data_IF_177307139540
#
_entry.id   IF_177307139540
#
_cell.length_a   1.000
_cell.length_b   1.000
_cell.length_c   1.000
_cell.angle_alpha   90.00
_cell.angle_beta   90.00
_cell.angle_gamma   90.00
#
_symmetry.space_group_name_H-M   'P 1'
#
loop_
_entity.id
_entity.type
_entity.pdbx_description
1 polymer ?
#
# COMPACT_ATOMS: atom_id res chain seq x y z
N UNK A 1 -16.62 -4.45 -8.41
CA UNK A 1 -15.56 -5.25 -8.31
C UNK A 1 -14.61 -3.71 -8.41
N UNK A 2 -13.56 -3.68 -7.11
CA UNK A 2 -13.00 -3.04 -7.35
C UNK A 2 -11.12 -3.27 -8.50
N UNK A 3 -11.17 -2.68 -8.95
CA UNK A 3 -9.43 -2.92 -9.64
C UNK A 3 -8.82 -1.27 -9.96
N UNK A 4 -7.29 -1.85 -9.13
CA UNK A 4 -6.54 -0.87 -8.88
C UNK A 4 -5.10 -1.21 -9.72
N UNK A 5 -5.32 -0.28 -10.78
CA UNK A 5 -3.81 0.32 -11.83
C UNK A 5 -3.20 1.17 -11.47
N UNK A 6 -1.84 0.54 -11.46
CA UNK A 6 -0.40 1.57 -10.83
C UNK A 6 -0.53 2.63 -12.16
N UNK A 7 0.44 3.70 -11.74
CA UNK A 7 1.08 4.34 -13.00
C UNK A 7 2.09 3.87 -13.90
N UNK A 8 2.13 4.46 -14.65
CA UNK A 8 3.35 4.29 -16.38
C UNK A 8 4.81 4.21 -15.93
N UNK A 9 4.90 5.82 -15.06
CA UNK A 9 5.88 6.32 -14.24
C UNK A 9 6.04 6.21 -13.13
N UNK A 10 7.44 7.20 -12.64
CA UNK A 10 7.58 7.57 -11.27
C UNK A 10 6.63 8.93 -10.93
N UNK A 11 7.02 9.98 -11.36
CA UNK A 11 6.19 10.86 -11.52
C UNK A 11 5.83 11.74 -12.59
N UNK A 12 5.30 11.04 -13.41
CA UNK A 12 5.44 11.49 -14.80
C UNK A 12 6.20 11.63 -16.02
N UNK A 13 7.49 11.29 -15.66
CA UNK A 13 8.45 11.45 -16.22
C UNK A 13 8.63 11.25 -17.50
N UNK A 14 7.60 10.34 -17.97
CA UNK A 14 6.75 9.35 -19.52
C UNK A 14 6.13 10.29 -20.44
N UNK A 15 5.71 11.54 -19.51
CA UNK A 15 4.94 11.88 -19.99
C UNK A 15 3.05 11.71 -19.41
N UNK A 16 2.40 12.78 -18.92
CA UNK A 16 1.35 12.74 -18.16
C UNK A 16 -0.08 11.99 -19.18
N UNK A 17 0.10 12.44 -20.81
CA UNK A 17 -0.46 11.71 -21.66
C UNK A 17 -0.64 10.10 -21.40
N UNK A 18 0.83 9.26 -20.75
CA UNK A 18 0.60 8.25 -20.81
C UNK A 18 0.22 7.60 -19.41
N UNK A 19 -0.23 8.58 -18.81
CA UNK A 19 -0.68 8.05 -17.64
C UNK A 19 -2.43 7.91 -17.65
N UNK A 20 -3.16 8.05 -19.15
CA UNK A 20 -4.09 8.16 -18.77
C UNK A 20 -4.56 6.63 -18.53
N UNK A 21 -5.92 6.81 -17.53
CA UNK A 21 -6.51 5.71 -16.55
C UNK A 21 -5.67 5.07 -15.86
N UNK A 22 -4.70 4.73 -15.46
CA UNK A 22 -3.59 4.85 -14.24
C UNK A 22 -4.23 5.60 -13.25
N UNK A 23 -3.05 4.70 -12.48
CA UNK A 23 -2.96 5.58 -10.94
C UNK A 23 -4.08 5.82 -10.04
N UNK A 24 -5.04 4.78 -10.27
CA UNK A 24 -6.37 5.03 -9.83
C UNK A 24 -7.16 3.49 -9.65
N UNK A 25 -8.15 3.62 -8.64
CA UNK A 25 -8.82 2.34 -8.39
C UNK A 25 -10.16 3.05 -9.39
N UNK A 26 -10.56 1.46 -9.81
CA UNK A 26 -11.60 1.79 -10.85
C UNK A 26 -12.80 1.08 -10.13
N UNK A 27 -13.92 1.50 -9.97
CA UNK A 27 -15.22 0.69 -9.75
C UNK A 27 -15.78 -0.07 -10.92
N UNK A 28 -16.26 -1.29 -10.63
CA UNK A 28 -16.41 -2.21 -12.41
C UNK A 28 -17.84 -2.81 -11.97
N UNK A 29 -19.18 -2.77 -12.42
CA UNK A 29 -19.76 -3.30 -12.64
C UNK A 29 -19.90 -4.67 -13.46
N UNK A 30 -19.75 -5.99 -13.02
CA UNK A 30 -19.42 -7.23 -13.63
C UNK A 30 -20.46 -7.27 -14.45
N UNK A 31 -21.41 -7.14 -14.18
CA UNK A 31 -22.88 -7.42 -14.74
C UNK A 31 -23.03 -6.66 -16.52
N UNK A 32 -22.79 -5.51 -16.10
CA UNK A 32 -22.96 -4.97 -17.30
C UNK A 32 -21.51 -4.61 -18.36
N UNK A 33 -20.18 -4.20 -17.30
CA UNK A 33 -18.69 -4.07 -17.89
C UNK A 33 -18.94 -2.52 -18.05
N UNK A 34 -19.86 -1.74 -17.45
CA UNK A 34 -19.37 -0.25 -17.21
C UNK A 34 -18.68 -0.22 -15.77
N UNK A 35 -17.84 1.01 -15.88
CA UNK A 35 -16.59 1.41 -14.82
C UNK A 35 -16.90 2.92 -14.62
N UNK A 36 -16.18 3.25 -13.83
CA UNK A 36 -15.89 4.09 -13.38
C UNK A 36 -14.79 4.74 -12.71
N UNK A 37 -14.39 5.86 -12.59
CA UNK A 37 -13.13 5.76 -11.20
C UNK A 37 -13.77 6.15 -10.01
N UNK A 38 -13.09 5.03 -9.20
CA UNK A 38 -13.96 5.37 -7.65
C UNK A 38 -12.61 6.11 -6.71
N UNK A 39 -11.45 6.23 -7.30
CA UNK A 39 -10.47 6.83 -6.59
C UNK A 39 -8.97 7.21 -7.22
N UNK A 40 -8.11 8.39 -7.30
CA UNK A 40 -7.47 8.90 -8.10
C UNK A 40 -6.15 9.44 -7.31
N UNK A 41 -5.26 9.29 -8.65
CA UNK A 41 -3.88 9.74 -7.74
C UNK A 41 -3.14 9.17 -6.84
N UNK A 42 -3.49 8.00 -7.36
CA UNK A 42 -2.67 6.95 -6.03
C UNK A 42 -1.37 6.16 -7.04
N UNK A 43 -0.12 6.64 -6.29
CA UNK A 43 1.01 5.99 -7.44
C UNK A 43 0.93 4.85 -7.57
N UNK A 44 0.93 3.62 -7.03
CA UNK A 44 0.80 2.35 -7.32
C UNK A 44 0.14 1.58 -6.26
N UNK A 45 -1.56 1.55 -6.68
CA UNK A 45 -2.39 1.40 -5.34
C UNK A 45 -2.27 -0.53 -5.83
N UNK A 46 -1.95 -1.36 -4.38
CA UNK A 46 -1.78 -2.80 -4.72
C UNK A 46 -2.50 -3.45 -3.96
N UNK A 47 -2.60 -3.75 -2.87
CA UNK A 47 -3.40 -4.53 -1.66
C UNK A 47 -4.54 -3.93 -1.43
N UNK A 48 -5.72 -4.24 -1.57
CA UNK A 48 -6.91 -3.76 -1.27
C UNK A 48 -7.76 -4.61 -0.43
N UNK A 49 -7.90 -4.31 1.07
CA UNK A 49 -8.84 -5.36 1.74
C UNK A 49 -10.11 -3.81 2.52
N UNK A 50 -11.28 -4.50 2.45
CA UNK A 50 -12.22 -3.77 3.42
C UNK A 50 -11.89 -3.70 4.88
N UNK A 51 -11.84 -2.53 5.81
CA UNK A 51 -12.16 -2.02 6.85
C UNK A 51 -13.12 -2.88 7.70
N UNK A 52 -12.67 -2.86 8.96
CA UNK A 52 -13.60 -3.45 9.92
C UNK A 52 -15.32 -2.60 10.58
N UNK A 53 -15.95 -2.87 10.72
CA UNK A 53 -17.23 -1.87 11.34
C UNK A 53 -18.20 -2.42 10.36
N UNK A 54 -19.54 -1.57 10.82
CA UNK A 54 -20.76 -2.11 10.23
C UNK A 54 -21.12 -1.66 8.41
N UNK A 55 -20.15 -0.22 8.40
CA UNK A 55 -20.02 0.14 7.44
C UNK A 55 -18.64 0.20 6.41
N UNK A 56 -18.19 -1.09 5.89
CA UNK A 56 -16.87 -1.17 5.83
C UNK A 56 -16.64 -0.36 4.83
N UNK A 57 -15.38 0.59 4.69
CA UNK A 57 -14.68 0.60 3.84
C UNK A 57 -13.87 0.30 3.23
N UNK A 58 -13.00 0.19 1.83
CA UNK A 58 -12.13 -0.13 1.22
C UNK A 58 -10.87 0.49 1.47
N UNK A 59 -10.04 -0.09 1.96
CA UNK A 59 -8.75 0.63 1.99
C UNK A 59 -7.37 -0.19 1.03
N UNK A 60 -6.24 0.55 0.83
CA UNK A 60 -5.62 0.32 0.18
C UNK A 60 -4.21 0.42 0.43
N UNK A 61 -3.30 0.14 0.51
CA UNK A 61 -1.49 0.29 0.42
C UNK A 61 -1.24 0.31 -1.29
N UNK A 62 -0.16 1.53 -1.19
CA UNK A 62 0.35 2.27 -2.23
C UNK A 62 1.92 2.08 -2.04
N UNK A 63 2.23 1.80 -3.06
CA UNK A 63 3.87 1.90 -3.07
C UNK A 63 4.26 3.29 -3.69
N UNK A 64 4.42 3.89 -3.45
CA UNK A 64 4.73 5.67 -3.64
C UNK A 64 5.92 5.69 -4.57
N UNK A 65 6.45 6.89 -5.19
CA UNK A 65 7.15 7.53 -6.20
C UNK A 65 8.46 7.36 -5.15
N UNK A 66 9.42 7.38 -6.39
CA UNK A 66 10.89 7.18 -5.55
C UNK A 66 11.46 8.74 -5.81
N UNK A 67 13.19 8.62 -5.81
CA UNK A 67 14.03 9.41 -6.39
C UNK A 67 13.82 10.83 -5.57
N UNK A 68 13.25 11.04 -4.33
CA UNK A 68 13.41 12.44 -3.13
C UNK A 68 14.24 12.18 -2.01
N UNK A 69 15.44 11.29 -2.43
CA UNK A 69 16.25 10.54 -1.49
C UNK A 69 15.75 9.60 -0.66
N UNK A 70 17.09 9.11 0.25
CA UNK A 70 16.35 7.89 1.39
C UNK A 70 15.35 7.79 1.95
N UNK A 71 14.80 9.38 2.72
CA UNK A 71 13.50 9.29 3.87
C UNK A 71 12.24 10.02 3.06
N UNK A 72 11.78 9.97 1.91
CA UNK A 72 10.75 10.33 1.21
C UNK A 72 10.94 9.50 0.14
N UNK A 73 9.70 9.10 -0.83
CA UNK A 73 8.50 9.35 0.13
C UNK A 73 7.72 8.20 0.81
N UNK A 74 7.77 8.45 2.14
CA UNK A 74 7.11 7.46 2.99
C UNK A 74 5.47 6.39 1.70
N UNK A 75 5.95 5.10 1.85
CA UNK A 75 4.35 4.06 1.24
C UNK A 75 3.44 4.24 2.32
N UNK A 76 2.43 4.18 2.08
CA UNK A 76 1.11 4.24 2.88
C UNK A 76 -0.09 3.47 2.76
N UNK A 77 -0.97 3.05 3.85
CA UNK A 77 -2.14 2.70 3.44
C UNK A 77 -3.46 3.83 3.74
N UNK A 78 -4.38 3.46 3.31
CA UNK A 78 -5.42 4.48 3.63
C UNK A 78 -6.88 4.05 2.86
N UNK A 79 -7.63 4.67 3.50
CA UNK A 79 -9.25 4.43 3.25
C UNK A 79 -9.87 4.97 2.20
N UNK A 80 -10.25 4.57 1.35
CA UNK A 80 -10.72 5.48 -0.12
C UNK A 80 -12.30 5.78 0.06
N UNK A 81 -11.95 6.83 -0.76
CA UNK A 81 -13.52 7.52 -0.61
C UNK A 81 -13.80 7.94 -1.98
N UNK A 82 -15.37 7.20 -2.13
CA UNK A 82 -15.73 7.73 -3.55
C UNK A 82 -15.00 9.27 -4.57
N UNK A 83 -14.36 8.86 -5.47
CA UNK A 83 -14.00 10.02 -6.16
C UNK A 83 -13.44 11.09 -5.48
N UNK A 84 -12.44 10.08 -4.57
CA UNK A 84 -11.51 10.69 -3.40
C UNK A 84 -9.77 11.06 -4.58
N UNK A 85 -9.64 11.85 -4.39
CA UNK A 85 -8.22 12.17 -5.32
C UNK A 85 -6.77 12.23 -4.10
N UNK A 86 -5.81 11.60 -4.31
CA UNK A 86 -4.81 11.19 -3.14
C UNK A 86 -3.54 12.12 -4.00
N UNK A 87 -3.25 12.62 -4.63
CA UNK A 87 -2.23 13.76 -4.82
C UNK A 87 -1.04 13.59 -6.38
N UNK A 88 -1.16 11.94 -6.33
CA UNK A 88 -0.21 11.75 -7.51
C UNK A 88 -0.52 12.05 -8.68
N UNK A 89 0.14 12.68 -9.92
CA UNK A 89 1.44 13.14 -10.14
C UNK A 89 1.82 14.41 -8.97
N UNK A 90 1.02 15.13 -8.97
CA UNK A 90 1.28 16.65 -8.53
C UNK A 90 1.88 16.98 -7.28
N UNK A 91 1.33 15.94 -6.08
CA UNK A 91 1.65 16.26 -4.90
C UNK A 91 1.78 14.55 -4.87
N UNK A 92 2.59 14.07 -3.15
CA UNK A 92 2.73 13.49 -2.41
C UNK A 92 2.26 13.42 -0.88
N UNK A 93 1.68 12.28 -0.24
CA UNK A 93 1.59 12.37 1.01
C UNK A 93 0.51 13.58 1.21
N UNK A 94 -0.43 13.63 0.39
CA UNK A 94 -1.44 14.72 0.45
C UNK A 94 -1.07 16.13 -0.16
N UNK A 95 -1.02 16.97 0.20
CA UNK A 95 -0.38 18.22 -0.61
C UNK A 95 0.47 18.82 -0.65
N UNK A 96 1.56 17.75 -0.34
CA UNK A 96 3.23 18.39 -0.43
C UNK A 96 3.84 17.84 -2.00
N UNK A 97 3.84 19.36 -2.27
CA UNK A 97 3.88 19.38 -4.11
C UNK A 97 5.14 18.54 -4.53
N UNK A 98 5.30 18.09 -5.68
CA UNK A 98 6.45 17.57 -6.35
C UNK A 98 6.59 18.67 -7.24
N UNK A 99 7.51 18.97 -7.47
CA UNK A 99 8.04 20.45 -8.08
C UNK A 99 8.69 19.73 -8.73
N UNK A 100 8.95 18.07 -9.22
CA UNK A 100 9.71 17.90 -10.44
C UNK A 100 8.15 17.67 -12.06
N UNK A 101 7.22 17.82 -11.57
CA UNK A 101 5.94 17.62 -12.73
C UNK A 101 6.09 18.48 -12.73
N UNK A 102 5.38 18.45 -14.20
CA UNK A 102 4.94 19.73 -15.35
C UNK A 102 4.06 19.49 -16.15
N UNK A 103 2.81 20.21 -16.46
CA UNK A 103 2.76 21.58 -15.92
C UNK A 103 2.58 21.61 -14.23
N UNK A 104 2.82 22.17 -13.46
CA UNK A 104 2.10 22.58 -12.19
C UNK A 104 0.60 22.25 -11.83
N UNK A 105 -0.17 21.72 -11.11
CA UNK A 105 -1.55 21.81 -10.70
C UNK A 105 -2.01 22.20 -9.36
N UNK A 106 -2.15 23.24 -8.92
CA UNK A 106 -1.92 23.87 -7.78
C UNK A 106 -3.66 23.40 -7.19
N UNK A 107 -4.83 23.06 -7.96
CA UNK A 107 -6.36 23.51 -8.18
C UNK A 107 -6.10 21.57 -7.86
N UNK A 108 -5.58 21.06 -8.30
CA UNK A 108 -5.43 19.20 -8.24
C UNK A 108 -4.55 19.45 -6.08
N UNK A 109 -3.33 19.49 -6.23
CA UNK A 109 -2.57 19.74 -4.89
C UNK A 109 -3.79 19.91 -3.94
N UNK A 110 -4.83 21.03 -3.79
CA UNK A 110 -5.48 21.56 -3.11
C UNK A 110 -6.21 20.73 -2.33
N UNK A 111 -6.77 19.77 -3.73
CA UNK A 111 -7.93 18.49 -3.27
C UNK A 111 -7.11 17.30 -2.80
N UNK A 112 -6.20 17.48 -2.59
CA UNK A 112 -5.19 16.16 -2.27
C UNK A 112 -5.73 15.50 -0.99
N UNK A 113 -6.15 14.63 -1.16
CA UNK A 113 -6.38 13.73 0.60
C UNK A 113 -6.00 13.19 0.97
N UNK A 114 -4.90 13.91 2.34
CA UNK A 114 -3.57 13.15 3.06
C UNK A 114 -3.93 11.95 3.41
N UNK A 115 -3.22 10.63 3.17
CA UNK A 115 -3.35 8.96 3.65
C UNK A 115 -3.36 9.29 5.29
N UNK A 116 -3.97 8.21 5.44
CA UNK A 116 -4.63 7.66 6.71
C UNK A 116 -3.04 7.33 7.39
N UNK A 117 -2.52 6.53 6.99
CA UNK A 117 -1.26 6.12 7.15
C UNK A 117 0.02 5.82 7.18
N UNK A 118 1.28 6.36 7.10
CA UNK A 118 2.57 6.33 6.38
C UNK A 118 2.95 4.88 7.41
N UNK A 119 3.65 3.99 6.15
CA UNK A 119 4.47 2.85 6.51
C UNK A 119 5.73 2.74 5.90
N UNK A 120 6.44 4.10 6.21
CA UNK A 120 8.31 4.01 5.83
C UNK A 120 8.33 4.21 4.53
N UNK A 121 9.24 4.99 4.21
CA UNK A 121 9.92 5.36 2.90
C UNK A 121 10.78 4.26 2.31
N UNK A 122 10.52 4.27 0.88
CA UNK A 122 10.88 3.09 -0.04
C UNK A 122 10.69 1.45 0.38
N UNK A 123 9.40 1.30 1.62
CA UNK A 123 9.48 -0.20 2.13
C UNK A 123 8.52 -0.81 0.70
N UNK A 124 8.21 -0.39 -0.29
CA UNK A 124 7.53 -1.43 -1.30
C UNK A 124 6.32 -1.94 -0.89
N UNK A 125 5.43 -1.32 0.06
CA UNK A 125 4.08 -1.57 0.57
C UNK A 125 3.14 -2.42 -0.58
N UNK A 126 3.13 -3.65 -0.64
CA UNK A 126 2.39 -4.29 -1.51
C UNK A 126 1.25 -4.81 -1.11
N UNK A 127 1.09 -5.88 -0.38
CA UNK A 127 0.61 -7.16 -0.29
C UNK A 127 -0.84 -5.86 1.10
N UNK A 128 -2.32 -6.24 1.14
CA UNK A 128 -2.80 -6.00 2.25
C UNK A 128 -3.71 -6.84 2.87
N UNK A 129 -3.92 -7.46 3.68
CA UNK A 129 -4.78 -8.09 4.77
C UNK A 129 -5.48 -6.92 5.94
N UNK A 130 -6.35 -7.27 6.06
CA UNK A 130 -7.42 -6.49 7.12
C UNK A 130 -8.34 -7.44 8.03
N UNK A 131 -7.91 -7.87 9.30
CA UNK A 131 -9.05 -8.36 10.13
C UNK A 131 -8.14 -9.01 11.83
N UNK A 132 -8.89 -9.74 12.03
CA UNK A 132 -8.38 -10.15 13.18
C UNK A 132 -8.60 -12.17 13.28
N UNK A 133 -7.21 -12.26 12.70
CA UNK A 133 -6.90 -13.77 12.79
C UNK A 133 -6.57 -14.53 14.41
N UNK A 134 -8.12 -15.26 14.54
CA UNK A 134 -7.80 -15.95 15.92
C UNK A 134 -6.55 -17.17 16.46
N UNK A 135 -5.65 -17.23 15.26
CA UNK A 135 -4.57 -18.06 15.16
C UNK A 135 -3.22 -17.37 16.07
N UNK A 136 -3.24 -15.75 15.81
CA UNK A 136 -2.37 -15.40 15.63
C UNK A 136 -2.51 -14.62 17.44
N UNK A 137 -1.58 -14.26 18.42
CA UNK A 137 -1.49 -13.98 19.45
C UNK A 137 -1.61 -12.56 19.68
N UNK A 138 -2.23 -11.78 20.23
CA UNK A 138 -2.22 -10.22 20.90
C UNK A 138 -0.67 -10.04 20.76
N UNK A 139 -0.31 -8.83 20.22
CA UNK A 139 -1.12 -7.84 19.85
C UNK A 139 -2.04 -7.94 18.33
N UNK A 140 -1.75 -8.77 17.47
CA UNK A 140 -2.25 -9.21 16.30
C UNK A 140 -3.69 -9.63 15.72
N UNK A 141 -4.08 -9.23 17.04
CA UNK A 141 -5.86 -9.59 17.74
C UNK A 141 -6.52 -8.41 16.06
N UNK A 142 -6.74 -6.75 15.67
CA UNK A 142 -7.26 -6.76 14.64
C UNK A 142 -6.62 -5.33 14.08
N UNK A 143 -6.48 -5.43 13.47
CA UNK A 143 -5.53 -4.87 12.36
C UNK A 143 -5.48 -5.06 10.84
N UNK A 144 -4.44 -3.97 10.16
CA UNK A 144 -4.22 -4.07 8.97
C UNK A 144 -2.96 -5.00 8.68
N UNK A 145 -2.52 -6.13 7.92
CA UNK A 145 -1.17 -6.88 7.49
C UNK A 145 -0.72 -6.32 6.39
N UNK A 146 0.82 -5.81 6.25
CA UNK A 146 0.99 -5.45 4.99
C UNK A 146 2.57 -5.82 4.60
N UNK A 147 2.55 -6.75 3.39
CA UNK A 147 3.92 -7.35 2.53
C UNK A 147 4.67 -6.34 2.27
N UNK A 148 5.42 -5.85 2.91
CA UNK A 148 6.33 -4.91 2.50
C UNK A 148 7.66 -5.71 1.62
N UNK A 149 7.69 -5.93 0.13
CA UNK A 149 9.00 -5.90 -0.83
C UNK A 149 10.20 -5.57 -0.59
N UNK A 150 10.41 -4.52 0.06
CA UNK A 150 11.83 -4.15 0.45
C UNK A 150 12.16 -3.04 -1.07
N UNK A 151 12.99 -2.01 -0.47
CA UNK A 151 13.31 -0.85 -0.72
C UNK A 151 14.62 -1.43 -2.01
N UNK A 152 14.81 -0.75 -3.24
CA UNK A 152 16.00 -1.07 -3.87
C UNK A 152 17.12 0.42 -4.43
N UNK A 153 16.90 1.29 -3.47
CA UNK A 153 17.53 2.46 -3.95
C UNK A 153 17.12 3.29 -2.48
N UNK A 154 17.13 2.42 -1.21
CA UNK A 154 17.35 3.55 0.13
C UNK A 154 18.50 2.75 0.66
N UNK A 155 19.31 3.28 1.61
CA UNK A 155 20.64 2.77 2.85
C UNK A 155 20.19 3.56 3.82
N UNK A 156 20.37 2.77 5.11
CA UNK A 156 20.11 1.27 4.68
C UNK A 156 18.97 0.57 4.27
N UNK A 157 18.44 -0.55 3.96
CA UNK A 157 17.64 -0.84 2.88
C UNK A 157 16.21 -1.30 4.47
N UNK A 158 14.92 -0.89 3.49
CA UNK A 158 13.75 -0.97 4.21
C UNK A 158 12.60 -1.98 3.89
N UNK A 159 12.00 -2.52 4.38
CA UNK A 159 10.94 -3.26 3.86
C UNK A 159 11.14 -4.82 4.64
N UNK A 160 11.21 -5.44 3.29
CA UNK A 160 12.06 -7.14 3.92
C UNK A 160 11.45 -7.74 4.54
N UNK A 161 9.61 -7.49 5.21
CA UNK A 161 9.10 -8.48 6.15
C UNK A 161 7.68 -8.23 6.12
N UNK A 162 6.94 -8.36 6.67
CA UNK A 162 5.27 -8.52 7.00
C UNK A 162 4.76 -7.32 8.24
N UNK A 163 4.52 -6.32 8.18
CA UNK A 163 4.01 -6.09 9.42
C UNK A 163 2.45 -5.55 9.50
N UNK A 164 2.54 -5.66 10.93
CA UNK A 164 1.16 -5.36 11.35
C UNK A 164 0.72 -4.18 11.77
N UNK A 165 -0.43 -3.36 11.35
CA UNK A 165 -0.43 -1.42 12.01
C UNK A 165 -1.60 -2.27 12.84
N UNK A 166 -1.93 -1.96 14.46
CA UNK A 166 -2.74 -2.21 14.91
C UNK A 166 -4.00 -1.48 14.06
N UNK A 167 -5.72 -1.56 14.51
CA UNK A 167 -6.54 -0.74 14.60
C UNK A 167 -7.36 -0.58 15.85
N UNK A 168 -7.82 0.78 16.27
CA UNK A 168 -8.56 0.80 17.43
C UNK A 168 -9.79 1.05 16.63
N UNK A 169 -10.41 0.58 16.79
CA UNK A 169 -12.18 0.70 16.07
C UNK A 169 -11.64 -0.07 14.56
N UNK A 170 -12.10 1.54 13.77
CA UNK A 170 -12.37 1.16 12.37
C UNK A 170 -10.76 2.02 11.74
N UNK A 171 -9.85 2.63 12.34
CA UNK A 171 -8.35 3.20 12.54
C UNK A 171 -7.46 2.55 12.55
N UNK A 172 -6.22 3.20 11.78
CA UNK A 172 -4.98 2.33 12.33
C UNK A 172 -4.64 2.91 13.88
N UNK A 173 -4.14 2.28 14.48
CA UNK A 173 -3.09 3.34 15.76
C UNK A 173 -2.04 2.97 16.44
N UNK A 174 -1.22 3.45 16.80
CA UNK A 174 -0.02 2.35 17.45
C UNK A 174 0.97 2.70 16.15
N UNK A 175 2.27 2.57 16.48
CA UNK A 175 3.48 2.00 15.76
C UNK A 175 3.36 0.94 15.12
N UNK A 176 3.50 0.74 13.50
CA UNK A 176 3.90 -1.06 13.11
C UNK A 176 4.82 -1.96 14.02
N UNK A 177 4.01 -3.23 14.04
CA UNK A 177 4.97 -4.17 14.70
C UNK A 177 5.33 -5.13 13.32
N UNK A 178 6.86 -5.93 13.50
CA UNK A 178 6.97 -6.73 12.86
C UNK A 178 6.25 -8.31 13.17
N UNK A 179 5.89 -8.99 11.30
CA UNK A 179 5.48 -9.97 11.88
C UNK A 179 5.92 -11.08 11.44
N UNK A 180 6.07 -11.00 10.31
CA UNK A 180 7.49 -11.97 9.82
C UNK A 180 8.49 -11.58 8.91
N UNK A 181 9.86 -11.55 9.43
CA UNK A 181 11.37 -10.80 8.90
C UNK A 181 12.24 -12.23 8.80
N UNK A 182 13.40 -10.98 8.70
CA UNK A 182 14.70 -11.89 8.16
C UNK A 182 14.84 -12.61 6.51
N UNK A 183 14.04 -11.44 5.66
CA UNK A 183 13.93 -11.58 4.11
C UNK A 183 15.52 -11.02 3.80
N UNK A 184 16.84 -10.53 5.00
CA UNK A 184 17.58 -10.26 4.22
C UNK A 184 19.01 -11.17 5.05
N UNK A 185 20.03 -10.89 4.57
CA UNK A 185 21.32 -11.76 5.18
C UNK A 185 21.96 -10.47 5.75
N UNK A 186 22.98 -11.01 6.39
CA UNK A 186 23.59 -10.21 7.43
C UNK A 186 24.51 -8.86 6.13
N UNK A 187 24.55 -9.15 5.41
CA UNK A 187 25.70 -8.64 4.33
C UNK A 187 23.98 -7.63 3.34
N UNK A 188 22.95 -7.91 3.93
CA UNK A 188 21.97 -7.19 3.47
C UNK A 188 21.26 -7.62 2.45
N UNK A 189 21.41 -8.32 1.02
CA UNK A 189 21.10 -9.00 0.55
C UNK A 189 19.78 -9.52 0.19
N UNK A 190 18.99 -9.57 -0.45
CA UNK A 190 17.53 -9.86 -0.67
C UNK A 190 17.73 -11.98 -0.39
N UNK A 191 16.67 -12.44 0.24
CA UNK A 191 16.71 -14.12 0.84
C UNK A 191 15.11 -13.96 0.32
N UNK A 192 14.40 -13.19 0.44
CA UNK A 192 12.89 -13.46 0.42
C UNK A 192 12.51 -11.61 -0.17
N UNK A 193 11.29 -11.70 -0.28
CA UNK A 193 10.62 -10.46 -0.91
C UNK A 193 9.08 -10.52 -0.55
N UNK A 194 8.34 -10.20 0.69
CA UNK A 194 6.94 -10.60 0.90
C UNK A 194 5.92 -9.65 -0.17
N UNK A 195 5.27 -10.11 -0.95
CA UNK A 195 4.12 -9.29 -1.76
C UNK A 195 2.57 -9.63 -1.22
N UNK A 196 1.75 -10.62 -1.36
CA UNK A 196 0.99 -11.22 -1.35
C UNK A 196 0.99 -11.38 0.23
N UNK A 197 -0.25 -10.99 1.01
CA UNK A 197 -1.18 -11.06 2.52
C UNK A 197 -2.53 -11.94 2.34
N UNK A 198 -2.77 -12.66 3.02
CA UNK A 198 -4.10 -12.74 2.97
C UNK A 198 -4.53 -13.85 4.40
N UNK A 199 -5.46 -13.60 4.98
CA UNK A 199 -6.07 -14.36 6.28
C UNK A 199 -5.90 -15.58 5.69
N UNK A 200 -6.22 -16.58 6.32
CA UNK A 200 -6.42 -18.07 5.95
C UNK A 200 -7.68 -18.35 6.80
N UNK A 201 -8.89 -19.16 6.35
CA UNK A 201 -9.87 -20.03 7.33
C UNK A 201 -9.37 -20.50 8.00
N UNK A 202 -8.36 -20.54 8.71
CA UNK A 202 -7.99 -21.29 9.80
C UNK A 202 -7.16 -20.72 11.04
N UNK A 203 -7.09 -19.18 10.90
CA UNK A 203 -6.53 -18.38 11.72
C UNK A 203 -5.11 -17.82 11.56
N UNK A 204 -4.62 -18.24 10.62
CA UNK A 204 -3.27 -18.02 10.29
C UNK A 204 -3.28 -16.22 9.06
N UNK A 205 -2.22 -16.48 8.49
CA UNK A 205 -1.15 -15.53 7.83
C UNK A 205 -0.74 -16.54 6.90
N UNK A 206 -1.14 -16.13 5.35
CA UNK A 206 -0.47 -16.64 3.91
C UNK A 206 0.28 -15.71 3.73
N UNK A 207 1.64 -15.61 3.35
CA UNK A 207 2.57 -14.56 2.92
C UNK A 207 3.19 -15.05 1.54
N UNK A 208 2.91 -14.45 -0.12
CA UNK A 208 3.76 -14.71 -0.79
C UNK A 208 4.81 -13.91 -1.09
N UNK A 209 6.09 -14.91 -0.99
CA UNK A 209 7.13 -14.41 -1.31
C UNK A 209 7.78 -15.02 -2.67
N UNK A 210 7.81 -13.75 -3.60
CA UNK A 210 8.22 -13.68 -4.64
C UNK A 210 9.46 -14.14 -5.38
N UNK A 211 10.40 -13.72 -4.10
CA UNK A 211 12.06 -14.09 -4.82
C UNK A 211 11.89 -15.00 -4.12
N UNK A 212 11.69 -15.89 -3.22
CA UNK A 212 12.39 -17.06 -2.37
C UNK A 212 11.06 -18.12 -3.40
N UNK A 213 10.42 -18.12 -4.48
CA UNK A 213 8.82 -19.28 -4.67
C UNK A 213 8.52 -19.58 -3.39
N UNK A 214 7.70 -19.18 -2.62
CA UNK A 214 7.42 -19.90 -1.27
C UNK A 214 6.23 -19.32 -0.71
N UNK A 215 5.28 -20.01 -0.41
CA UNK A 215 4.07 -19.21 0.43
C UNK A 215 4.52 -19.62 1.80
N UNK A 216 4.50 -18.47 2.64
CA UNK A 216 4.81 -18.75 4.56
C UNK A 216 3.16 -18.53 4.71
N UNK A 217 3.27 -19.68 5.80
CA UNK A 217 1.63 -19.57 6.81
C UNK A 217 2.60 -19.11 8.14
N UNK A 218 1.74 -18.25 8.69
CA UNK A 218 2.74 -17.58 10.02
C UNK A 218 1.14 -17.71 11.05
N UNK A 219 1.31 -18.42 12.09
CA UNK A 219 0.61 -18.82 13.29
C UNK A 219 1.15 -18.95 14.68
N UNK A 220 0.40 -18.73 15.17
CA UNK A 220 0.98 -19.23 17.22
C UNK A 220 1.20 -20.95 16.86
N UNK A 221 2.62 -21.32 17.89
CA UNK A 221 2.78 -22.55 17.53
C UNK A 221 1.32 -23.10 18.73
#
# INVERSE_FOLDING_TARGET
MFVAIGSNSDHGERGLENETDRARIWLVDIASGRHRPYATGLRNPVGMAFGPGPAPVLWTAVNERDELGSDLVPDYMTSLRDDGFYGWPWSYYGQHIDTRVAPPNPEAVARAIAPDYALGPHTASLGLAIGAPSGLPAPFAAGAFIGQHGSWNRRPPSGYKVVFVPFAGTRPSGPPQDVLSGFLDEEGRARGRPVGVALDGRGGLLVADDLGDTVWRVRSA
#
